data_IF_970050569635
#
_entry.id   IF_970050569635
#
_cell.length_a   1.000
_cell.length_b   1.000
_cell.length_c   1.000
_cell.angle_alpha   90.00
_cell.angle_beta   90.00
_cell.angle_gamma   90.00
#
_symmetry.space_group_name_H-M   'P 1'
#
loop_
_entity.id
_entity.type
_entity.pdbx_description
1 polymer ?
#
# COMPACT_ATOMS: atom_id res chain seq x y z
N UNK A 1 -9.73 12.01 5.45
CA UNK A 1 -10.20 11.30 4.54
C UNK A 1 -9.42 11.95 3.42
N UNK A 2 -8.95 11.55 2.60
CA UNK A 2 -8.42 11.64 1.20
C UNK A 2 -9.42 12.40 0.39
N UNK A 3 -8.42 13.91 0.05
CA UNK A 3 -9.81 14.25 -1.29
C UNK A 3 -9.70 13.54 -2.59
N UNK A 4 -10.93 13.81 -3.10
CA UNK A 4 -11.10 13.39 -3.94
C UNK A 4 -11.06 11.43 -4.20
N UNK A 5 -11.47 10.64 -3.19
CA UNK A 5 -11.30 9.69 -2.70
C UNK A 5 -9.42 8.80 -3.18
N UNK A 6 -8.49 9.33 -2.98
CA UNK A 6 -7.30 9.20 -3.33
C UNK A 6 -6.99 9.26 -4.67
N UNK A 7 -7.50 9.62 -5.03
CA UNK A 7 -7.51 9.56 -7.31
C UNK A 7 -6.72 10.47 -7.63
N UNK A 8 -6.23 11.63 -7.03
CA UNK A 8 -5.68 12.89 -8.15
C UNK A 8 -4.01 12.35 -7.54
N UNK A 9 -3.13 13.20 -7.80
CA UNK A 9 -1.51 13.53 -7.43
C UNK A 9 -1.27 12.73 -6.12
N UNK A 10 -1.11 11.75 -6.27
CA UNK A 10 -0.56 10.66 -4.69
C UNK A 10 0.55 11.80 -3.79
N UNK A 11 0.94 12.64 -4.30
CA UNK A 11 2.19 13.71 -3.57
C UNK A 11 1.36 14.61 -2.97
N UNK A 12 0.17 14.94 -3.30
CA UNK A 12 -0.74 15.91 -2.77
C UNK A 12 -1.80 14.98 -1.42
N UNK A 13 -1.78 13.55 -2.22
CA UNK A 13 -2.54 13.01 -1.03
C UNK A 13 -1.46 12.38 0.24
N UNK A 14 -0.39 12.19 -0.40
CA UNK A 14 0.60 12.08 0.85
C UNK A 14 0.83 13.05 2.09
N UNK A 15 0.59 14.44 1.62
CA UNK A 15 0.18 16.23 2.67
C UNK A 15 -0.94 15.48 3.66
N UNK A 16 -1.92 14.93 3.53
CA UNK A 16 -2.88 14.98 4.50
C UNK A 16 -2.29 13.76 5.30
N UNK A 17 -1.70 12.58 5.13
CA UNK A 17 -1.09 11.69 5.92
C UNK A 17 -0.17 12.27 6.69
N UNK A 18 0.86 12.94 6.04
CA UNK A 18 1.49 14.00 7.06
C UNK A 18 1.15 14.28 7.71
N UNK A 19 -0.52 15.43 7.82
CA UNK A 19 -1.20 15.91 8.47
C UNK A 19 -1.70 14.99 9.57
N UNK A 20 -2.03 14.39 9.29
CA UNK A 20 -2.98 13.34 9.70
C UNK A 20 -1.51 12.55 11.22
N UNK A 21 -0.89 12.03 10.67
CA UNK A 21 0.55 11.25 11.71
C UNK A 21 0.77 12.65 13.04
N UNK A 22 0.86 14.05 12.45
CA UNK A 22 1.63 14.96 12.99
C UNK A 22 0.37 15.10 13.97
N UNK A 23 -1.00 15.09 13.98
CA UNK A 23 -2.26 15.40 14.86
C UNK A 23 -2.19 14.13 16.03
N UNK A 24 -2.14 13.01 15.19
CA UNK A 24 -2.29 11.72 15.98
C UNK A 24 -1.43 11.91 16.81
N UNK A 25 0.02 12.08 16.66
CA UNK A 25 1.27 12.13 17.72
C UNK A 25 1.33 13.06 18.67
N UNK A 26 0.47 14.23 18.73
CA UNK A 26 0.30 15.75 19.63
C UNK A 26 -0.04 14.94 20.90
N UNK A 27 -0.83 13.62 20.84
CA UNK A 27 -1.57 12.67 21.92
C UNK A 27 -0.20 12.28 23.15
N UNK A 28 0.84 12.64 22.36
CA UNK A 28 1.96 11.95 22.74
C UNK A 28 2.64 10.66 23.04
N UNK A 29 1.89 9.81 22.23
CA UNK A 29 2.12 8.74 21.21
C UNK A 29 2.42 8.69 20.24
N UNK A 30 3.16 7.16 19.68
CA UNK A 30 3.85 6.93 18.55
C UNK A 30 2.75 6.59 17.83
N UNK A 31 2.41 6.93 16.01
CA UNK A 31 1.51 6.84 15.08
C UNK A 31 1.78 5.25 14.84
N UNK A 32 1.38 3.83 14.80
CA UNK A 32 1.19 2.81 14.21
C UNK A 32 0.18 2.89 12.67
N UNK A 33 0.40 2.65 11.52
CA UNK A 33 -0.34 2.96 10.04
C UNK A 33 -0.41 1.46 9.48
N UNK A 34 -2.02 1.28 9.26
CA UNK A 34 -2.14 0.52 8.29
C UNK A 34 -2.44 0.28 7.27
N UNK A 35 -2.19 0.34 6.16
CA UNK A 35 -2.69 1.17 4.90
C UNK A 35 -2.86 -0.32 4.04
N UNK A 36 -3.81 -0.45 3.34
CA UNK A 36 -4.28 -1.56 2.29
C UNK A 36 -4.42 -0.96 0.84
N UNK A 37 -3.26 -1.65 -0.01
CA UNK A 37 -3.81 -1.72 -1.27
C UNK A 37 -2.91 0.28 -1.34
N UNK A 38 -3.52 1.02 -2.28
CA UNK A 38 -3.20 2.08 -2.63
C UNK A 38 -2.48 3.44 -0.87
N UNK A 39 -3.51 2.79 -0.22
CA UNK A 39 -3.35 3.21 1.26
C UNK A 39 -1.71 3.14 1.90
N UNK A 40 -1.03 2.47 1.66
CA UNK A 40 0.18 2.33 2.15
C UNK A 40 1.30 3.32 1.49
N UNK A 41 1.14 3.55 0.04
CA UNK A 41 1.89 4.64 -0.90
C UNK A 41 1.62 5.88 0.16
N UNK A 42 0.73 6.18 0.28
CA UNK A 42 0.70 7.97 1.02
C UNK A 42 1.85 7.51 2.20
N UNK A 43 1.29 6.74 3.27
CA UNK A 43 2.50 6.89 4.46
C UNK A 43 3.97 6.70 3.99
N UNK A 44 4.27 5.76 3.15
CA UNK A 44 5.60 5.35 2.73
C UNK A 44 6.48 6.79 1.97
N UNK A 45 5.70 7.84 1.61
CA UNK A 45 6.09 8.86 0.69
C UNK A 45 6.22 9.80 1.51
N UNK A 46 5.36 9.86 2.69
CA UNK A 46 5.47 10.73 3.83
C UNK A 46 6.47 10.83 4.60
N UNK A 47 7.05 9.47 4.76
CA UNK A 47 8.36 8.74 5.90
C UNK A 47 9.53 9.32 4.97
N UNK A 48 9.29 8.95 3.82
CA UNK A 48 10.71 9.31 2.40
C UNK A 48 10.92 10.87 2.96
N UNK A 49 10.01 11.83 2.31
CA UNK A 49 10.20 12.96 2.74
C UNK A 49 9.97 13.91 3.65
N UNK A 50 9.39 13.37 4.87
CA UNK A 50 9.61 14.39 6.07
C UNK A 50 10.16 13.78 6.98
N UNK A 51 11.13 13.90 7.19
CA UNK A 51 12.23 13.20 8.04
C UNK A 51 11.71 13.57 9.62
N UNK A 52 10.94 14.07 9.77
CA UNK A 52 10.39 14.54 11.34
C UNK A 52 9.28 13.45 11.84
N UNK A 53 8.87 13.31 10.51
CA UNK A 53 7.46 11.96 11.01
C UNK A 53 8.34 10.33 11.86
N UNK A 54 9.50 10.37 11.50
CA UNK A 54 10.26 9.15 11.82
C UNK A 54 10.08 8.82 12.97
N UNK A 55 10.45 9.35 13.66
CA UNK A 55 10.31 9.20 15.43
C UNK A 55 9.19 9.51 15.61
N UNK A 56 7.94 9.85 14.98
CA UNK A 56 6.50 9.84 15.51
C UNK A 56 5.91 8.49 15.27
N UNK A 57 6.66 7.65 14.12
CA UNK A 57 5.89 6.60 13.67
C UNK A 57 6.30 5.28 14.48
N UNK A 58 5.32 4.19 14.96
CA UNK A 58 5.68 2.62 15.49
C UNK A 58 5.82 1.54 14.69
N UNK A 59 4.75 2.10 13.79
CA UNK A 59 4.69 0.47 12.78
C UNK A 59 4.07 0.97 11.60
N UNK A 60 4.53 0.58 10.27
CA UNK A 60 4.03 0.71 9.21
C UNK A 60 3.74 -0.14 8.61
N UNK A 61 2.51 -1.18 8.78
CA UNK A 61 1.16 -2.52 8.04
C UNK A 61 0.84 -2.07 7.06
N UNK A 62 1.43 -2.99 5.96
CA UNK A 62 0.82 -2.94 4.54
C UNK A 62 -0.01 -3.79 3.96
N UNK A 63 -0.92 -3.65 3.80
CA UNK A 63 -1.79 -4.88 2.98
C UNK A 63 -2.20 -4.61 1.81
N UNK A 64 -1.03 -5.63 1.24
CA UNK A 64 -1.39 -5.76 -0.23
C UNK A 64 -1.07 -4.18 -1.21
N UNK A 65 0.38 -3.83 -0.94
CA UNK A 65 0.69 -2.17 -1.40
C UNK A 65 1.35 -2.42 -2.38
N UNK A 66 1.10 -1.90 -3.84
CA UNK A 66 2.03 -1.98 -4.72
C UNK A 66 2.97 -1.23 -3.97
N UNK A 67 3.81 -1.63 -3.19
CA UNK A 67 4.90 -0.44 -2.67
C UNK A 67 6.40 -0.67 -3.99
N UNK A 68 6.44 -1.52 -4.85
CA UNK A 68 7.24 -1.39 -6.37
C UNK A 68 6.34 -1.03 -7.79
N UNK A 69 5.32 -0.69 -7.59
CA UNK A 69 4.29 -0.62 -8.81
C UNK A 69 3.90 -1.89 -9.33
N UNK A 70 2.90 -1.08 -9.99
CA UNK A 70 2.05 -2.23 -10.71
C UNK A 70 2.40 -2.41 -12.43
N UNK A 71 2.72 -3.74 -12.95
CA UNK A 71 2.60 -3.56 -14.72
C UNK A 71 1.05 -3.10 -14.90
N UNK A 72 0.96 -1.49 -15.30
CA UNK A 72 0.17 -0.85 -15.60
C UNK A 72 -0.07 -0.49 -16.82
N UNK A 73 1.35 -0.50 -17.58
CA UNK A 73 1.82 -0.22 -18.80
C UNK A 73 0.43 0.00 -19.82
N UNK A 74 -0.42 -1.11 -19.58
CA UNK A 74 -1.64 -1.53 -20.53
C UNK A 74 -2.30 -0.26 -20.94
N UNK A 75 -2.77 0.25 -19.30
CA UNK A 75 -3.91 1.04 -19.41
C UNK A 75 -3.18 2.35 -19.10
N UNK A 76 -2.03 2.89 -19.11
CA UNK A 76 -2.04 4.03 -18.76
C UNK A 76 -1.21 4.53 -20.73
N UNK A 77 -0.37 3.63 -21.34
CA UNK A 77 0.12 3.58 -22.82
C UNK A 77 -1.49 3.89 -23.65
N UNK A 78 -2.77 3.62 -23.40
CA UNK A 78 -3.42 4.54 -24.18
C UNK A 78 -4.15 5.93 -24.58
N UNK A 79 -3.13 6.99 -23.84
CA UNK A 79 -3.35 8.41 -23.42
C UNK A 79 -4.59 8.56 -23.58
N UNK A 80 -5.67 7.75 -22.72
CA UNK A 80 -6.67 8.23 -22.39
C UNK A 80 -6.57 8.98 -21.27
N UNK A 81 -8.13 10.15 -20.73
CA UNK A 81 -7.87 10.51 -19.62
C UNK A 81 -8.36 9.79 -18.43
N UNK A 82 -7.38 9.49 -17.50
CA UNK A 82 -7.28 8.66 -16.73
C UNK A 82 -6.90 9.36 -14.86
N UNK A 83 -7.26 9.02 -13.90
CA UNK A 83 -7.15 9.77 -12.44
C UNK A 83 -5.34 9.64 -12.32
N UNK A 84 -4.96 10.74 -11.39
CA UNK A 84 -3.33 10.79 -11.88
C UNK A 84 -2.47 9.65 -11.23
N UNK A 85 -3.29 9.69 -10.06
CA UNK A 85 -2.66 8.25 -8.93
C UNK A 85 -2.48 6.42 -10.39
N UNK A 86 -3.30 6.94 -11.53
CA UNK A 86 -2.74 5.33 -12.17
C UNK A 86 -1.47 5.53 -13.49
N UNK A 87 -1.09 6.67 -13.37
CA UNK A 87 0.57 6.68 -14.01
C UNK A 87 1.20 6.37 -12.95
N UNK A 88 0.69 6.96 -11.15
CA UNK A 88 1.89 6.72 -10.49
C UNK A 88 2.13 5.51 -10.04
N UNK A 89 1.15 4.27 -10.10
CA UNK A 89 1.31 3.09 -10.05
C UNK A 89 2.32 2.45 -10.62
N UNK A 90 2.67 3.07 -12.42
CA UNK A 90 3.45 2.17 -12.95
C UNK A 90 4.74 1.82 -12.10
N UNK A 91 5.21 1.07 -12.30
CA UNK A 91 6.58 -0.13 -11.67
C UNK A 91 7.46 1.32 -12.70
N UNK A 92 7.19 1.63 -13.65
CA UNK A 92 8.30 2.25 -14.04
C UNK A 92 8.33 4.25 -14.21
N UNK A 93 7.23 4.70 -13.26
CA UNK A 93 6.54 5.88 -13.26
C UNK A 93 7.55 6.31 -12.46
N UNK A 94 7.53 8.21 -12.30
CA UNK A 94 8.44 8.84 -11.88
C UNK A 94 8.48 8.68 -10.04
N UNK A 95 6.87 8.49 -9.86
CA UNK A 95 6.44 8.56 -8.46
C UNK A 95 6.77 7.55 -7.55
N UNK A 96 7.10 5.94 -8.48
CA UNK A 96 7.44 4.81 -8.25
C UNK A 96 9.00 4.51 -7.87
N UNK A 97 9.69 5.30 -8.75
CA UNK A 97 11.19 5.56 -8.82
C UNK A 97 11.68 6.20 -7.81
N UNK A 98 11.11 7.73 -7.53
CA UNK A 98 11.21 8.38 -6.02
C UNK A 98 11.06 7.72 -5.53
N UNK A 99 10.10 6.98 -4.99
CA UNK A 99 9.60 6.59 -3.42
C UNK A 99 10.39 5.56 -3.32
N UNK A 100 11.23 4.85 -4.00
CA UNK A 100 11.68 3.37 -3.74
C UNK A 100 13.37 3.79 -3.97
N UNK A 101 14.08 5.30 -4.29
CA UNK A 101 15.29 5.87 -4.24
C UNK A 101 15.81 5.93 -2.83
N UNK A 102 17.50 5.16 -2.84
CA UNK A 102 17.74 5.37 -1.49
C UNK A 102 17.42 4.04 -0.73
N UNK A 103 16.79 4.67 0.33
CA UNK A 103 16.14 3.96 1.54
C UNK A 103 14.90 3.45 1.52
N UNK A 104 14.61 2.37 1.54
CA UNK A 104 13.16 2.14 1.29
C UNK A 104 12.15 2.29 2.70
N UNK A 105 13.21 1.29 3.68
CA UNK A 105 12.58 1.76 4.87
C UNK A 105 12.74 2.51 6.19
N UNK A 106 13.00 4.15 6.05
CA UNK A 106 13.47 5.13 6.61
C UNK A 106 13.32 5.27 8.12
N UNK A 107 13.78 5.55 8.81
CA UNK A 107 13.95 5.63 9.85
C UNK A 107 13.52 4.31 11.40
N UNK A 108 13.45 4.54 12.56
CA UNK A 108 13.36 3.68 13.37
C UNK A 108 12.05 3.16 13.71
N UNK A 109 10.95 2.25 12.47
CA UNK A 109 9.77 2.05 12.26
C UNK A 109 9.76 0.64 12.21
N UNK A 110 8.92 0.10 12.33
CA UNK A 110 8.30 -1.45 11.91
C UNK A 110 7.51 -1.69 10.82
N UNK A 111 8.42 -2.22 9.81
CA UNK A 111 7.66 -2.10 8.74
C UNK A 111 7.30 -4.32 8.53
N UNK A 112 5.80 -4.08 7.81
CA UNK A 112 4.78 -5.32 8.12
C UNK A 112 4.26 -5.22 6.76
N UNK A 113 4.64 -5.95 5.47
CA UNK A 113 4.10 -6.13 4.44
C UNK A 113 3.52 -7.39 4.34
N UNK A 114 2.11 -7.76 4.45
CA UNK A 114 1.30 -8.64 4.02
C UNK A 114 0.62 -8.57 2.45
N UNK A 115 1.14 -9.90 2.14
CA UNK A 115 0.64 -9.98 0.57
C UNK A 115 -0.06 -11.10 0.05
N UNK A 116 -0.23 -11.99 -1.05
CA UNK A 116 -0.75 -13.09 -1.23
C UNK A 116 -0.43 -13.18 -2.62
N UNK A 117 -0.25 -14.79 -2.80
CA UNK A 117 -0.14 -15.39 -4.24
C UNK A 117 -1.58 -14.82 -5.20
N UNK A 118 -2.37 -14.93 -4.96
CA UNK A 118 -3.89 -15.08 -5.29
C UNK A 118 -4.40 -12.93 -5.75
N UNK A 119 -2.85 -12.20 -5.38
CA UNK A 119 -3.26 -10.78 -5.98
C UNK A 119 -3.93 -10.70 -7.08
N UNK A 120 -4.92 -10.23 -7.69
CA UNK A 120 -5.22 -9.87 -9.04
C UNK A 120 -4.30 -8.82 -9.57
N UNK A 121 -4.32 -7.58 -8.50
CA UNK A 121 -3.85 -6.73 -9.03
C UNK A 121 -2.04 -6.32 -8.88
N UNK A 122 -1.68 -6.33 -7.38
CA UNK A 122 -0.19 -6.48 -7.17
C UNK A 122 0.83 -7.47 -7.46
N UNK A 123 0.82 -7.43 -8.92
CA UNK A 123 1.80 -8.10 -9.30
C UNK A 123 2.77 -8.13 -9.90
N UNK A 124 4.39 -8.64 -9.83
CA UNK A 124 4.51 -9.89 -9.19
C UNK A 124 4.78 -10.18 -8.00
N UNK A 125 4.11 -11.59 -7.48
CA UNK A 125 4.04 -11.71 -6.30
C UNK A 125 5.68 -12.71 -6.49
N UNK A 126 6.14 -13.26 -7.22
CA UNK A 126 7.56 -14.20 -7.54
C UNK A 126 7.65 -13.97 -8.75
N UNK A 127 9.29 -14.01 -8.68
CA UNK A 127 10.24 -14.30 -7.92
C UNK A 127 11.21 -12.98 -7.05
N UNK A 128 10.33 -12.03 -7.43
CA UNK A 128 10.61 -11.13 -6.49
C UNK A 128 9.16 -9.86 -6.42
N UNK A 129 8.56 -10.47 -4.99
CA UNK A 129 7.16 -9.60 -5.17
C UNK A 129 7.33 -8.25 -4.74
N UNK A 130 6.53 -6.98 -5.54
CA UNK A 130 5.93 -5.54 -5.95
C UNK A 130 5.87 -5.25 -4.35
N UNK A 131 4.75 -5.87 -3.61
CA UNK A 131 4.64 -5.95 -2.20
C UNK A 131 5.08 -5.62 -1.55
N UNK A 132 6.77 -6.41 -1.22
CA UNK A 132 8.22 -6.75 -0.36
C UNK A 132 8.26 -5.31 -0.27
N UNK A 133 9.07 -5.03 0.74
CA UNK A 133 9.75 -3.96 1.49
C UNK A 133 11.25 -4.86 1.69
N UNK A 134 12.54 -4.06 0.97
CA UNK A 134 14.04 -4.30 1.43
C UNK A 134 13.76 -6.04 1.03
N UNK A 135 13.66 -6.15 -0.26
CA UNK A 135 13.21 -8.08 -0.34
C UNK A 135 15.33 -8.75 -0.16
N UNK A 136 15.21 -9.25 0.55
CA UNK A 136 16.17 -9.75 0.92
C UNK A 136 17.69 -9.12 0.72
N UNK A 137 17.48 -7.78 1.82
CA UNK A 137 17.93 -7.32 2.79
C UNK A 137 18.39 -7.50 4.09
N UNK A 138 18.21 -8.87 4.84
CA UNK A 138 18.15 -9.67 6.40
C UNK A 138 17.80 -7.88 7.20
N UNK A 139 16.42 -6.82 6.85
CA UNK A 139 16.61 -6.43 7.58
C UNK A 139 15.56 -6.83 8.77
N UNK A 140 16.30 -6.55 9.86
CA UNK A 140 15.39 -6.83 11.25
C UNK A 140 13.99 -6.30 11.84
N UNK A 141 13.73 -4.95 10.70
CA UNK A 141 13.11 -4.11 11.33
C UNK A 141 11.67 -4.53 10.26
N UNK A 142 11.86 -5.03 8.99
CA UNK A 142 11.24 -5.87 8.12
C UNK A 142 10.64 -7.03 7.91
N UNK A 143 9.43 -7.26 8.16
CA UNK A 143 8.65 -8.51 7.96
C UNK A 143 7.70 -8.71 6.35
N UNK A 144 8.28 -9.34 5.44
CA UNK A 144 7.51 -9.70 4.38
C UNK A 144 6.98 -11.29 4.87
N UNK A 145 5.32 -11.43 4.71
CA UNK A 145 4.50 -12.22 4.92
C UNK A 145 4.03 -12.51 3.41
N UNK A 146 4.88 -13.63 2.72
CA UNK A 146 3.43 -14.39 2.19
C UNK A 146 2.23 -15.25 2.69
N UNK A 147 0.77 -14.57 2.77
CA UNK A 147 0.06 -15.31 3.55
C UNK A 147 0.10 -16.69 2.93
N UNK A 148 0.30 -17.65 1.87
CA UNK A 148 0.50 -18.50 2.04
C UNK A 148 1.93 -19.44 2.39
N UNK A 149 2.86 -19.04 3.04
CA UNK A 149 4.28 -19.45 3.30
C UNK A 149 3.22 -19.40 4.98
N UNK A 150 2.59 -19.19 5.29
CA UNK A 150 2.11 -19.15 6.51
C UNK A 150 0.80 -20.26 6.68
N UNK A 151 0.52 -19.65 5.51
CA UNK A 151 -0.97 -20.59 5.80
C UNK A 151 -1.44 -21.42 4.06
N UNK A 152 -0.87 -22.76 4.12
CA UNK A 152 -0.46 -23.26 2.65
C UNK A 152 -1.86 -23.91 2.91
N UNK A 153 -2.60 -23.44 1.48
CA UNK A 153 -4.08 -23.75 0.60
C UNK A 153 -5.04 -22.29 1.45
N UNK A 154 -4.99 -21.39 1.88
CA UNK A 154 -5.45 -20.54 2.43
C UNK A 154 -5.80 -19.42 0.94
N UNK A 155 -6.69 -19.36 0.96
CA UNK A 155 -7.14 -18.81 -0.38
C UNK A 155 -7.46 -17.13 -0.21
N UNK A 156 -6.61 -15.73 -0.34
CA UNK A 156 -6.96 -14.50 -0.22
C UNK A 156 -6.69 -13.69 -1.48
N UNK A 157 -7.70 -12.80 -2.02
CA UNK A 157 -7.47 -12.04 -2.71
C UNK A 157 -7.16 -10.74 -2.73
N UNK A 158 -6.91 -9.90 -3.73
CA UNK A 158 -6.72 -8.18 -3.33
C UNK A 158 -7.76 -7.38 -2.48
N UNK A 159 -8.65 -7.61 -2.44
CA UNK A 159 -9.40 -6.51 -1.38
C UNK A 159 -9.65 -7.36 -0.17
N UNK A 160 -10.17 -8.90 -0.63
CA UNK A 160 -10.22 -9.84 0.85
C UNK A 160 -8.85 -9.60 2.02
N UNK A 161 -8.15 -9.59 1.28
CA UNK A 161 -6.72 -9.24 2.30
C UNK A 161 -6.78 -7.98 3.58
N UNK A 162 -7.15 -7.58 3.00
CA UNK A 162 -7.56 -5.63 3.93
C UNK A 162 -8.82 -5.76 4.41
N UNK A 163 -9.83 -6.81 3.82
CA UNK A 163 -11.20 -6.81 4.28
C UNK A 163 -11.73 -7.40 5.78
N UNK A 164 -11.50 -9.11 5.08
CA UNK A 164 -12.34 -10.00 5.59
C UNK A 164 -11.47 -10.90 6.24
N UNK A 165 -9.88 -11.33 5.68
CA UNK A 165 -9.08 -12.33 6.10
C UNK A 165 -8.75 -12.60 7.21
N UNK A 166 -9.07 -13.12 7.72
CA UNK A 166 -9.00 -13.53 9.73
C UNK A 166 -7.66 -13.78 9.98
N UNK A 167 -6.40 -14.06 8.92
CA UNK A 167 -5.09 -14.23 9.44
C UNK A 167 -4.35 -13.28 8.90
N UNK A 168 -4.86 -12.61 8.31
CA UNK A 168 -4.40 -11.70 8.04
C UNK A 168 -4.49 -10.33 9.19
N UNK A 169 -5.96 -10.41 9.64
CA UNK A 169 -6.56 -9.75 10.54
C UNK A 169 -5.42 -9.49 12.14
N UNK A 170 -4.89 -11.40 12.54
CA UNK A 170 -4.52 -11.81 13.91
C UNK A 170 -2.74 -10.96 13.02
N UNK A 171 -2.28 -10.97 12.95
CA UNK A 171 -0.71 -10.60 11.84
C UNK A 171 -1.05 -9.14 12.08
N UNK A 172 -1.74 -8.22 11.68
CA UNK A 172 -2.07 -6.86 12.03
C UNK A 172 -2.42 -6.37 13.81
N UNK A 173 -3.38 -7.11 14.43
CA UNK A 173 -3.15 -7.43 15.63
C UNK A 173 -1.72 -7.68 16.42
N UNK A 174 -0.96 -8.66 15.93
CA UNK A 174 0.17 -9.16 16.22
C UNK A 174 1.83 -7.45 16.33
N UNK A 175 1.68 -7.29 15.05
CA UNK A 175 2.09 -6.32 14.85
C UNK A 175 1.85 -5.27 16.11
N UNK A 176 0.77 -5.07 16.40
CA UNK A 176 0.20 -3.89 16.87
C UNK A 176 0.51 -3.87 18.37
N UNK A 177 0.26 -5.21 18.90
CA UNK A 177 0.62 -5.40 19.81
C UNK A 177 2.10 -5.66 20.63
N UNK A 178 2.73 -5.56 19.81
CA UNK A 178 4.17 -5.73 20.16
C UNK A 178 5.36 -5.14 19.49
N UNK A 179 6.52 -5.19 20.32
CA UNK A 179 8.14 -4.71 19.46
C UNK A 179 8.43 -5.09 17.98
N UNK A 180 9.09 -4.37 16.95
CA UNK A 180 9.00 -5.20 15.87
C UNK A 180 8.07 -5.56 15.22
N UNK A 181 8.30 -6.00 13.62
CA UNK A 181 7.29 -6.00 12.86
C UNK A 181 6.31 -7.33 13.48
N UNK A 182 5.28 -8.03 12.40
CA UNK A 182 4.33 -9.35 12.13
C UNK A 182 5.56 -9.74 12.29
N UNK A 183 5.15 -11.34 13.45
CA UNK A 183 5.62 -12.56 13.35
C UNK A 183 4.29 -13.57 13.30
N UNK A 184 4.87 -14.16 12.32
CA UNK A 184 3.45 -15.32 12.34
C UNK A 184 3.93 -16.52 13.38
N UNK A 185 5.32 -16.74 13.81
CA UNK A 185 5.41 -17.23 15.01
C UNK A 185 4.51 -16.90 16.62
N UNK A 186 4.34 -15.66 16.69
CA UNK A 186 3.69 -15.02 17.35
C UNK A 186 2.12 -14.69 17.55
N UNK A 187 1.80 -14.39 16.26
CA UNK A 187 0.30 -14.75 15.68
C UNK A 187 -0.43 -16.04 16.12
N UNK A 188 0.15 -17.03 16.18
CA UNK A 188 -0.05 -18.39 16.09
C UNK A 188 -0.40 -18.97 15.22
N UNK A 189 -0.29 -20.48 15.41
CA UNK A 189 -0.50 -21.63 14.38
C UNK A 189 -1.93 -21.19 13.94
N UNK A 190 -3.20 -20.94 14.93
CA UNK A 190 -4.49 -21.88 14.47
C UNK A 190 -4.88 -20.34 13.86
N UNK A 191 -4.22 -19.61 13.47
CA UNK A 191 -4.58 -18.57 12.09
C UNK A 191 -4.95 -18.76 11.06
N UNK A 192 -4.56 -20.14 10.39
CA UNK A 192 -5.19 -20.59 9.50
C UNK A 192 -6.31 -20.94 9.83
N UNK A 193 -6.73 -21.46 10.61
CA UNK A 193 -8.05 -22.33 10.79
C UNK A 193 -8.91 -21.29 10.91
N UNK A 194 -8.90 -19.89 11.24
CA UNK A 194 -9.94 -18.92 11.18
C UNK A 194 -10.71 -18.93 9.60
N UNK A 195 -11.98 -18.71 9.85
CA UNK A 195 -13.06 -18.17 8.67
C UNK A 195 -13.12 -17.05 8.86
N UNK A 196 -13.10 -16.35 8.11
CA UNK A 196 -13.34 -14.45 7.19
C UNK A 196 -14.25 -14.46 8.04
N UNK A 197 -14.31 -13.16 8.22
CA UNK A 197 -15.18 -11.93 8.87
C UNK A 197 -16.30 -12.19 8.35
N UNK A 198 -16.58 -11.88 7.12
CA UNK A 198 -17.74 -11.77 6.39
C UNK A 198 -17.67 -12.83 5.19
N UNK A 199 -18.70 -13.70 5.26
CA UNK A 199 -18.53 -14.76 3.93
C UNK A 199 -18.57 -14.47 2.20
N UNK A 200 -17.72 -14.52 1.70
CA UNK A 200 -16.88 -14.19 0.71
C UNK A 200 -18.18 -14.00 -0.77
N UNK A 201 -19.34 -14.33 -0.72
CA UNK A 201 -20.05 -13.36 -1.22
C UNK A 201 -20.49 -12.06 -1.24
N UNK A 202 -19.95 -11.70 -0.46
CA UNK A 202 -20.08 -10.17 -0.53
C UNK A 202 -19.14 -9.12 -0.89
N UNK A 203 -18.03 -9.97 -1.99
CA UNK A 203 -17.02 -8.93 -2.35
C UNK A 203 -16.65 -10.11 -3.82
N UNK A 204 -16.95 -8.99 -4.68
CA UNK A 204 -16.92 -9.81 -5.95
C UNK A 204 -16.16 -10.50 -6.29
N UNK A 205 -15.58 -11.14 -7.31
CA UNK A 205 -14.39 -12.00 -7.61
C UNK A 205 -13.61 -11.50 -8.70
N UNK A 206 -14.16 -10.26 -9.42
CA UNK A 206 -13.57 -8.97 -10.09
C UNK A 206 -13.41 -7.65 -10.14
N UNK A 207 -12.70 -7.53 -8.67
CA UNK A 207 -12.04 -6.06 -8.52
C UNK A 207 -11.46 -5.80 -9.70
N UNK A 208 -10.58 -6.08 -10.38
CA UNK A 208 -10.28 -5.43 -11.45
C UNK A 208 -11.20 -4.57 -12.39
N UNK A 209 -12.47 -5.61 -12.73
CA UNK A 209 -13.66 -5.08 -13.44
C UNK A 209 -14.43 -3.68 -12.00
N UNK A 210 -14.54 -4.50 -10.99
CA UNK A 210 -15.23 -3.65 -9.55
C UNK A 210 -14.70 -2.16 -9.45
N UNK A 211 -13.12 -2.73 -9.67
CA UNK A 211 -12.48 -0.76 -9.57
C UNK A 211 -12.80 -0.18 -10.88
N UNK A 212 -12.31 -0.59 -12.33
CA UNK A 212 -12.80 -0.24 -12.77
C UNK A 212 -14.45 0.28 -12.98
N UNK A 213 -15.51 -0.71 -12.40
CA UNK A 213 -16.92 0.02 -12.49
C UNK A 213 -16.99 0.73 -11.13
N UNK A 214 -16.53 0.75 -10.54
CA UNK A 214 -16.35 1.80 -9.38
C UNK A 214 -16.28 3.09 -10.09
N UNK A 215 -15.27 3.52 -11.46
CA UNK A 215 -14.65 4.44 -11.96
C UNK A 215 -16.08 4.23 -12.62
N UNK A 216 -16.57 3.43 -13.10
CA UNK A 216 -17.76 3.46 -14.09
C UNK A 216 -19.01 4.43 -13.54
N UNK A 217 -19.36 3.62 -12.24
CA UNK A 217 -20.55 3.70 -11.91
C UNK A 217 -20.63 5.28 -11.08
N UNK A 218 -19.69 5.75 -10.58
CA UNK A 218 -19.26 7.39 -10.51
C UNK A 218 -19.70 8.22 -11.44
N UNK A 219 -19.29 7.61 -12.32
CA UNK A 219 -20.18 8.31 -13.89
C UNK A 219 -22.01 8.23 -13.69
N UNK A 220 -22.37 7.60 -12.94
CA UNK A 220 -24.11 8.17 -12.42
C UNK A 220 -24.30 8.46 -11.60
N UNK A 221 -23.72 9.07 -10.81
CA UNK A 221 -23.68 10.23 -9.44
C UNK A 221 -23.14 11.10 -9.73
N UNK A 222 -22.61 11.78 -10.65
CA UNK A 222 -22.03 12.80 -11.69
C UNK A 222 -20.69 12.85 -11.21
N UNK A 223 -20.08 12.92 -11.99
CA UNK A 223 -18.37 13.17 -11.71
C UNK A 223 -17.71 14.37 -10.67
N UNK A 224 -17.33 13.77 -9.65
CA UNK A 224 -16.75 14.95 -9.15
C UNK A 224 -15.41 15.04 -10.00
N UNK A 225 -14.79 16.02 -9.86
CA UNK A 225 -13.94 16.80 -10.71
C UNK A 225 -12.67 15.61 -10.62
N UNK A 226 -12.86 14.75 -11.33
CA UNK A 226 -11.79 13.41 -11.47
C UNK A 226 -9.97 13.66 -11.69
N UNK A 227 -9.71 15.04 -11.47
CA UNK A 227 -8.87 15.59 -12.36
C UNK A 227 -7.85 14.55 -13.11
N UNK A 228 -8.63 14.63 -14.61
CA UNK A 228 -8.09 13.78 -15.47
C UNK A 228 -6.76 13.77 -15.99
N UNK A 229 -5.89 13.32 -16.19
CA UNK A 229 -4.41 13.42 -16.83
C UNK A 229 -4.48 12.75 -17.89
N UNK A 230 -3.71 13.27 -18.61
CA UNK A 230 -3.13 12.10 -19.66
C UNK A 230 -1.54 11.31 -19.66
N UNK A 231 -1.00 11.89 -18.67
CA UNK A 231 0.57 11.65 -18.31
C UNK A 231 0.16 11.77 -16.83
N UNK A 232 1.86 11.03 -16.33
CA UNK A 232 1.52 11.21 -14.94
C UNK A 232 2.26 12.72 -14.50
N UNK A 233 1.61 13.54 -13.31
CA UNK A 233 1.72 14.72 -12.64
C UNK A 233 3.41 14.54 -12.32
N UNK A 234 3.75 15.70 -12.04
CA UNK A 234 5.39 15.93 -12.35
C UNK A 234 5.59 16.07 -10.59
N UNK A 235 6.60 14.72 -10.58
CA UNK A 235 7.70 15.22 -9.31
C UNK A 235 7.22 16.57 -8.47
N UNK A 236 6.87 17.24 -7.04
CA UNK A 236 7.14 18.00 -6.48
C UNK A 236 8.51 18.18 -6.63
N UNK A 237 8.96 19.55 -6.30
CA UNK A 237 10.21 19.86 -6.09
C UNK A 237 10.80 19.16 -5.60
N UNK A 238 10.76 18.66 -4.09
CA UNK A 238 11.47 17.59 -3.10
C UNK A 238 11.86 16.86 -3.54
N UNK A 239 10.84 16.03 -4.61
CA UNK A 239 11.24 14.58 -5.01
C UNK A 239 12.29 14.31 -6.39
N UNK A 240 12.10 15.61 -7.17
CA UNK A 240 12.82 15.78 -8.48
C UNK A 240 14.12 15.61 -8.50
N UNK A 241 14.96 14.98 -7.51
CA UNK A 241 16.36 14.85 -7.49
C UNK A 241 16.52 13.17 -7.45
N UNK A 242 15.02 12.52 -6.54
CA UNK A 242 15.54 10.92 -6.80
C UNK A 242 15.93 10.51 -8.60
N UNK A 243 15.27 11.07 -8.85
CA UNK A 243 14.96 10.17 -10.66
C UNK A 243 15.99 11.01 -11.48
N UNK A 244 16.90 12.16 -10.86
CA UNK A 244 17.66 12.89 -12.45
C UNK A 244 18.81 11.68 -12.21
N UNK A 245 19.23 11.26 -13.59
CA UNK A 245 21.20 10.99 -13.28
C UNK A 245 21.93 11.71 -12.73
N UNK A 246 22.55 11.11 -11.86
CA UNK A 246 24.20 12.45 -11.14
C UNK A 246 25.03 12.55 -12.31
#
# INVERSE_FOLDING_TARGET
>A
TYPNRGLSDAQIAAEYVVNAIDQIADSGRKVSIVGHSQGGMGPRWAVRWWPSLRDKIEDMILLATPNHGLEFAQLTALGLPMPAVFFQFGQESNYMQALNSDDETPGDIDYTNIYTQFDELVQPVSPVPTAALDWQQDNPRVANILIQDVCPGRIVEHATIGLTDRATYELVLDALANGGPASPERAGGEICGLLPFLPEPALSPSLLTDFIDVFASEGGQGFPDLSLVTEEPPLKPYAQSAVQPE
#
